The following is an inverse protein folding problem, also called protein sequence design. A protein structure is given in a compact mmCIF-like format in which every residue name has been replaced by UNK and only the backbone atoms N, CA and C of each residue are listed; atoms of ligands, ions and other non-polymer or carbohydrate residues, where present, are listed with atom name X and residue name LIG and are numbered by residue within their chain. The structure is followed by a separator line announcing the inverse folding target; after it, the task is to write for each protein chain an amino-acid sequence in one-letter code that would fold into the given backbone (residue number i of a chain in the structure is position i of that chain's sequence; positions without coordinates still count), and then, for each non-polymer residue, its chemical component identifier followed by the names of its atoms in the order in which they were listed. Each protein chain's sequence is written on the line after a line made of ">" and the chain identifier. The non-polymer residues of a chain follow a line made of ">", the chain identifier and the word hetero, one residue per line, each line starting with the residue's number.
data_IF_355144193075
#
_entry.id   IF_355144193075
#
_cell.length_a   1.000
_cell.length_b   1.000
_cell.length_c   1.000
_cell.angle_alpha   90.00
_cell.angle_beta   90.00
_cell.angle_gamma   90.00
#
_symmetry.space_group_name_H-M   'P 1'
#
loop_
_entity.id
_entity.type
_entity.pdbx_description
1 polymer ?
#
# COMPACT_ATOMS: atom_id res chain seq x y z
N UNK A 1 0.74 -10.47 -20.30
CA UNK A 1 0.86 -9.78 -22.00
C UNK A 1 -0.49 -10.08 -22.68
N UNK A 2 -0.50 -11.43 -23.44
CA UNK A 2 -1.09 -11.91 -24.66
C UNK A 2 -2.91 -11.79 -23.69
N UNK A 3 -3.27 -12.09 -22.68
CA UNK A 3 -4.57 -11.74 -22.53
C UNK A 3 -5.28 -10.09 -22.53
N UNK A 4 -4.37 -9.43 -22.51
CA UNK A 4 -4.92 -7.73 -22.12
C UNK A 4 -4.75 -7.69 -24.01
N UNK A 5 -4.71 -8.27 -24.96
CA UNK A 5 -5.02 -7.89 -26.19
C UNK A 5 -5.36 -9.21 -27.21
N UNK A 6 -6.58 -10.48 -25.92
CA UNK A 6 -7.40 -11.28 -26.54
C UNK A 6 -8.42 -10.81 -27.52
N UNK A 7 -8.21 -11.37 -28.19
CA UNK A 7 -9.52 -11.20 -29.75
C UNK A 7 -10.15 -12.09 -30.15
N UNK A 8 -11.06 -12.54 -30.69
CA UNK A 8 -11.89 -13.40 -31.42
C UNK A 8 -10.71 -14.79 -32.10
N UNK A 9 -10.14 -13.68 -33.13
CA UNK A 9 -9.15 -14.00 -33.95
C UNK A 9 -7.47 -14.64 -33.33
N UNK A 10 -7.06 -13.95 -32.43
CA UNK A 10 -6.28 -14.37 -31.91
C UNK A 10 -6.21 -16.06 -30.80
N UNK A 11 -7.74 -16.05 -30.48
CA UNK A 11 -8.18 -17.09 -29.64
C UNK A 11 -8.21 -18.65 -31.20
N UNK A 12 -8.15 -18.29 -31.88
CA UNK A 12 -8.57 -19.22 -33.23
C UNK A 12 -7.40 -19.43 -33.75
N UNK A 13 -6.12 -18.81 -33.46
CA UNK A 13 -5.01 -18.74 -33.84
C UNK A 13 -4.12 -19.42 -32.56
N UNK A 14 -4.40 -19.55 -31.47
CA UNK A 14 -3.61 -19.89 -30.43
C UNK A 14 -4.21 -21.79 -30.28
N UNK A 15 -5.58 -21.75 -30.76
CA UNK A 15 -6.34 -23.29 -30.73
C UNK A 15 -5.88 -24.05 -31.56
N UNK A 16 -5.69 -23.35 -32.91
CA UNK A 16 -4.87 -24.19 -34.16
C UNK A 16 -3.56 -24.95 -33.58
N UNK A 17 -2.55 -23.72 -32.88
CA UNK A 17 -1.48 -24.46 -32.67
C UNK A 17 -1.50 -25.29 -31.59
N UNK A 18 -2.58 -25.48 -30.42
CA UNK A 18 -2.43 -26.49 -29.55
C UNK A 18 -2.76 -27.64 -29.63
N UNK A 19 -4.25 -27.30 -30.94
CA UNK A 19 -5.01 -28.57 -31.13
C UNK A 19 -3.38 -29.62 -31.98
N UNK A 20 -2.79 -28.97 -33.02
CA UNK A 20 -1.80 -29.86 -33.67
C UNK A 20 -0.48 -29.93 -32.56
N UNK A 21 -0.56 -29.60 -31.16
CA UNK A 21 0.55 -30.03 -30.47
C UNK A 21 0.53 -31.17 -29.99
N UNK A 22 1.81 -32.17 -30.14
CA UNK A 22 1.40 -33.82 -30.20
C UNK A 22 2.53 -33.45 -28.86
N UNK A 23 1.41 -33.92 -27.58
CA UNK A 23 2.47 -34.68 -25.98
C UNK A 23 3.48 -35.81 -26.08
N UNK A 24 3.28 -36.67 -27.26
CA UNK A 24 3.90 -37.97 -27.36
C UNK A 24 5.39 -37.61 -27.95
N UNK A 25 6.17 -35.97 -28.04
CA UNK A 25 7.13 -35.63 -28.64
C UNK A 25 8.24 -35.52 -27.26
N UNK A 26 7.15 -35.60 -26.54
CA UNK A 26 8.51 -35.35 -24.95
C UNK A 26 7.51 -34.49 -24.04
N UNK A 27 8.07 -34.63 -22.92
CA UNK A 27 7.28 -33.64 -21.64
C UNK A 27 7.48 -32.36 -21.83
N UNK A 28 8.01 -31.86 -22.64
CA UNK A 28 7.81 -29.98 -22.60
C UNK A 28 6.66 -29.67 -23.70
N UNK A 29 6.25 -31.01 -24.58
CA UNK A 29 5.32 -30.42 -25.56
C UNK A 29 3.64 -31.04 -25.00
N UNK A 30 3.95 -31.86 -23.97
CA UNK A 30 2.56 -31.58 -23.38
C UNK A 30 2.52 -30.84 -22.32
N UNK A 31 3.14 -30.03 -21.20
CA UNK A 31 3.57 -29.27 -20.67
C UNK A 31 2.92 -28.29 -21.24
N UNK A 32 3.29 -27.84 -22.79
CA UNK A 32 3.13 -26.65 -23.28
C UNK A 32 1.67 -26.78 -24.01
N UNK A 33 0.88 -27.68 -24.33
CA UNK A 33 -0.64 -28.28 -24.45
C UNK A 33 -0.94 -28.02 -23.20
N UNK A 34 -0.83 -28.22 -21.77
CA UNK A 34 -1.22 -27.77 -20.56
C UNK A 34 -1.53 -26.94 -20.36
N UNK A 35 -0.34 -26.14 -20.46
CA UNK A 35 -0.61 -24.21 -20.18
C UNK A 35 -1.18 -23.44 -21.45
N UNK A 36 -0.36 -24.41 -22.45
CA UNK A 36 -1.59 -23.45 -23.83
C UNK A 36 -2.86 -23.47 -23.28
N UNK A 37 -3.75 -24.47 -23.51
CA UNK A 37 -4.97 -24.42 -22.85
C UNK A 37 -5.14 -23.58 -21.97
N UNK A 38 -4.76 -23.27 -20.63
CA UNK A 38 -4.92 -22.45 -19.71
C UNK A 38 -5.02 -21.61 -20.05
N UNK A 39 -4.18 -21.27 -21.02
CA UNK A 39 -3.71 -19.92 -21.50
C UNK A 39 -5.21 -19.15 -22.16
N UNK A 40 -5.77 -20.23 -22.94
CA UNK A 40 -6.86 -19.99 -24.39
C UNK A 40 -8.07 -19.58 -23.73
N UNK A 41 -8.67 -20.61 -22.79
CA UNK A 41 -9.23 -20.16 -21.62
C UNK A 41 -9.48 -19.09 -20.70
N UNK A 42 -8.34 -18.83 -20.20
CA UNK A 42 -8.00 -17.10 -19.53
C UNK A 42 -8.34 -16.25 -20.39
N UNK A 43 -7.90 -16.21 -21.95
CA UNK A 43 -8.17 -15.62 -22.91
C UNK A 43 -9.94 -15.64 -23.14
N UNK A 44 -10.39 -16.54 -23.01
CA UNK A 44 -11.76 -16.25 -23.69
C UNK A 44 -12.59 -15.73 -22.55
N UNK A 45 -12.19 -16.00 -21.25
CA UNK A 45 -12.88 -15.15 -20.21
C UNK A 45 -12.44 -13.18 -20.08
N UNK A 46 -11.29 -13.83 -20.20
CA UNK A 46 -10.36 -11.85 -20.50
C UNK A 46 -11.31 -11.24 -21.90
N UNK A 47 -11.90 -11.37 -22.45
CA UNK A 47 -12.57 -10.92 -23.78
C UNK A 47 -13.70 -10.08 -23.12
N UNK A 48 -13.85 -8.80 -23.37
CA UNK A 48 -14.92 -7.85 -23.33
C UNK A 48 -14.01 -7.11 -21.99
N UNK A 49 -12.99 -7.77 -21.62
CA UNK A 49 -12.96 -6.65 -19.74
C UNK A 49 -11.77 -5.63 -20.40
N UNK A 50 -11.46 -4.84 -19.86
CA UNK A 50 -10.34 -3.68 -19.81
C UNK A 50 -8.80 -4.49 -19.72
N UNK A 51 -8.21 -3.86 -20.49
CA UNK A 51 -6.41 -4.50 -19.75
C UNK A 51 -5.86 -4.09 -18.97
N UNK A 52 -5.58 -5.00 -18.42
CA UNK A 52 -4.87 -4.90 -16.69
C UNK A 52 -3.28 -4.64 -16.44
N UNK A 53 -2.69 -3.90 -16.61
CA UNK A 53 -0.72 -3.83 -16.08
C UNK A 53 -1.34 -4.65 -14.28
N UNK A 54 -0.27 -5.65 -14.40
CA UNK A 54 -0.13 -6.80 -13.74
C UNK A 54 1.60 -7.05 -12.84
N UNK A 55 1.70 -6.88 -12.11
CA UNK A 55 3.26 -6.64 -11.98
C UNK A 55 3.93 -8.40 -11.74
N UNK A 56 4.25 -8.76 -12.29
CA UNK A 56 4.51 -10.50 -11.99
C UNK A 56 6.00 -10.56 -11.57
N UNK A 57 6.86 -9.61 -11.69
CA UNK A 57 8.25 -9.44 -11.40
C UNK A 57 8.26 -9.61 -9.73
N UNK A 58 9.69 -10.58 -9.21
CA UNK A 58 10.39 -10.58 -8.16
C UNK A 58 10.86 -9.48 -7.66
N UNK A 59 10.26 -8.57 -6.19
CA UNK A 59 10.55 -7.41 -5.74
C UNK A 59 12.08 -7.83 -5.51
N UNK A 60 13.21 -7.13 -5.85
CA UNK A 60 14.67 -7.18 -5.56
C UNK A 60 14.99 -5.96 -4.71
N UNK A 61 16.10 -6.18 -3.42
CA UNK A 61 16.44 -5.92 -3.26
C UNK A 61 18.46 -5.45 -3.25
N UNK A 62 19.13 -4.42 -3.16
CA UNK A 62 20.40 -3.99 -3.65
C UNK A 62 21.33 -4.75 -2.41
N UNK A 63 22.42 -5.58 -2.98
CA UNK A 63 23.32 -5.87 -2.09
C UNK A 63 24.77 -5.66 -2.78
N UNK A 64 25.73 -5.15 -1.86
CA UNK A 64 26.95 -4.83 -2.13
C UNK A 64 27.80 -5.78 -1.38
N UNK A 65 28.74 -5.96 -2.25
CA UNK A 65 29.99 -6.86 -1.57
C UNK A 65 31.55 -6.49 -1.88
N UNK A 66 32.32 -6.30 -0.59
CA UNK A 66 33.80 -5.81 -1.52
C UNK A 66 34.45 -7.59 -1.62
N UNK A 67 34.88 -7.84 -3.08
CA UNK A 67 35.38 -8.98 -2.97
C UNK A 67 36.69 -9.61 -2.25
N UNK A 68 37.32 -10.33 -2.36
CA UNK A 68 39.36 -10.47 -1.69
C UNK A 68 40.20 -9.57 -2.41
N UNK A 69 39.99 -9.08 -3.67
CA UNK A 69 40.33 -8.16 -4.01
C UNK A 69 40.67 -7.13 -3.65
N UNK A 70 39.20 -6.49 -3.48
CA UNK A 70 38.90 -5.08 -2.36
C UNK A 70 38.15 -4.19 -4.14
N UNK A 71 37.40 -5.25 -5.22
CA UNK A 71 36.48 -4.50 -5.65
C UNK A 71 35.27 -4.64 -5.17
N UNK A 72 34.44 -3.69 -5.57
CA UNK A 72 33.23 -3.30 -4.88
C UNK A 72 32.30 -4.15 -6.12
N UNK A 73 31.13 -4.67 -5.47
CA UNK A 73 30.17 -5.51 -6.35
C UNK A 73 29.12 -4.91 -6.44
N UNK A 74 27.78 -4.39 -6.99
CA UNK A 74 27.04 -4.53 -6.76
C UNK A 74 26.05 -5.40 -7.41
N UNK A 75 24.94 -5.96 -6.99
CA UNK A 75 23.92 -7.12 -7.79
C UNK A 75 22.40 -6.84 -6.76
N UNK A 76 21.28 -6.78 -7.55
CA UNK A 76 20.14 -6.90 -7.16
C UNK A 76 19.91 -8.15 -7.07
N UNK A 77 19.44 -8.62 -6.27
CA UNK A 77 18.97 -9.53 -5.38
C UNK A 77 17.82 -9.74 -5.46
N UNK A 78 16.88 -11.12 -5.33
CA UNK A 78 15.70 -11.14 -4.82
C UNK A 78 15.36 -11.41 -3.12
N UNK A 79 14.66 -10.22 -2.73
CA UNK A 79 14.58 -9.54 -1.44
C UNK A 79 13.57 -11.11 -0.55
N UNK A 80 14.67 -11.09 0.31
CA UNK A 80 14.03 -11.98 1.52
C UNK A 80 13.17 -11.78 2.08
N UNK A 81 11.93 -13.07 2.22
CA UNK A 81 10.75 -12.92 2.90
C UNK A 81 9.78 -12.13 1.92
N UNK A 82 10.06 -11.60 0.29
CA UNK A 82 8.66 -11.18 -0.15
C UNK A 82 8.80 -11.83 -1.38
N UNK A 83 8.46 -12.57 -1.86
CA UNK A 83 8.42 -13.32 -2.95
C UNK A 83 7.02 -12.51 -4.03
N UNK A 84 6.17 -11.78 -4.09
CA UNK A 84 5.06 -10.96 -4.50
C UNK A 84 4.92 -9.60 -4.04
N UNK A 85 4.89 -8.98 -5.23
CA UNK A 85 4.13 -7.50 -4.91
C UNK A 85 3.50 -7.26 -3.88
N UNK A 86 2.31 -8.35 -3.69
CA UNK A 86 1.62 -8.24 -2.49
C UNK A 86 2.10 -7.98 -0.64
N UNK A 87 3.34 -9.09 -0.71
CA UNK A 87 3.62 -9.32 0.57
C UNK A 87 4.90 -7.93 0.56
N UNK A 88 4.93 -7.52 -0.42
CA UNK A 88 5.53 -6.30 -0.53
C UNK A 88 5.00 -5.00 0.27
N UNK A 89 3.87 -5.16 -0.97
CA UNK A 89 2.94 -3.73 -0.19
C UNK A 89 2.53 -4.04 1.27
N UNK A 90 2.50 -5.06 1.71
CA UNK A 90 2.19 -5.61 3.30
C UNK A 90 3.33 -5.00 3.99
N UNK A 91 4.30 -5.30 3.70
CA UNK A 91 5.55 -4.83 4.85
C UNK A 91 5.90 -3.61 4.64
N UNK A 92 6.02 -2.70 3.71
CA UNK A 92 5.36 -1.25 3.53
C UNK A 92 4.50 -0.82 3.99
N UNK A 93 3.03 -1.42 3.93
CA UNK A 93 2.07 -0.99 5.26
C UNK A 93 2.82 -1.31 7.08
N UNK A 94 3.19 -2.11 7.21
CA UNK A 94 3.00 -2.15 7.98
C UNK A 94 4.18 -1.64 9.31
N UNK A 95 5.25 -0.61 8.76
CA UNK A 95 6.25 0.36 9.13
C UNK A 95 6.93 -0.03 10.57
N UNK A 96 7.22 -1.48 10.23
CA UNK A 96 7.86 -1.41 11.34
C UNK A 96 9.43 -1.25 11.28
N UNK A 97 10.21 -1.85 9.80
CA UNK A 97 11.14 -1.42 9.78
C UNK A 97 11.88 0.15 10.17
N UNK A 98 11.29 0.73 10.26
CA UNK A 98 11.89 2.06 10.86
C UNK A 98 11.56 2.48 12.50
N UNK A 99 13.12 2.58 12.92
CA UNK A 99 13.43 3.04 14.07
C UNK A 99 13.13 4.39 14.15
N UNK A 100 12.26 4.12 15.73
CA UNK A 100 11.16 5.82 15.86
C UNK A 100 9.69 6.19 14.91
N UNK A 101 9.56 5.36 14.45
CA UNK A 101 8.48 5.87 13.90
C UNK A 101 6.89 5.39 14.84
N UNK A 102 6.60 6.54 14.70
CA UNK A 102 5.63 6.88 16.18
C UNK A 102 4.29 7.88 15.41
N UNK A 103 2.95 7.48 15.00
CA UNK A 103 2.21 8.15 14.68
C UNK A 103 1.59 9.21 16.02
N UNK A 104 2.56 10.43 16.14
CA UNK A 104 2.15 11.33 16.91
C UNK A 104 0.87 11.92 16.81
N UNK A 105 0.19 12.07 16.17
CA UNK A 105 -1.64 12.34 15.91
C UNK A 105 -2.72 11.62 16.38
N UNK A 106 -1.77 10.09 16.53
CA UNK A 106 -2.26 9.15 17.27
C UNK A 106 -2.55 9.34 19.49
N UNK A 107 -1.18 9.60 18.82
CA UNK A 107 -0.46 10.13 20.58
C UNK A 107 -1.20 10.82 21.46
N UNK A 108 -1.51 12.29 20.22
CA UNK A 108 -2.15 13.05 20.70
C UNK A 108 -3.65 13.00 21.32
N UNK A 109 -4.16 12.27 20.38
CA UNK A 109 -5.65 11.71 20.46
C UNK A 109 -6.00 10.62 21.28
N UNK A 110 -4.51 9.91 22.07
CA UNK A 110 -5.42 8.95 22.87
C UNK A 110 -4.58 8.93 24.24
N UNK A 111 -3.51 10.38 24.41
CA UNK A 111 -3.33 11.08 25.41
C UNK A 111 -4.90 12.19 25.86
N UNK A 112 -5.42 12.43 24.91
CA UNK A 112 -6.71 13.06 25.13
C UNK A 112 -7.68 12.11 25.67
N UNK A 113 -7.92 11.15 25.33
CA UNK A 113 -8.65 10.18 25.34
C UNK A 113 -8.69 9.65 27.04
N UNK A 114 -7.28 9.23 27.51
CA UNK A 114 -6.87 9.21 28.66
C UNK A 114 -6.89 10.37 29.42
N UNK A 115 -6.91 11.81 29.17
CA UNK A 115 -7.22 12.87 29.88
C UNK A 115 -9.03 12.58 30.13
N UNK A 116 -9.91 12.32 29.16
CA UNK A 116 -11.18 12.55 29.58
C UNK A 116 -11.72 11.47 30.26
N UNK A 117 -11.19 10.37 30.29
CA UNK A 117 -11.37 9.19 31.07
C UNK A 117 -10.93 9.64 33.15
N UNK A 118 -9.98 10.47 33.06
CA UNK A 118 -9.32 10.95 34.40
C UNK A 118 -10.40 11.79 34.92
N UNK A 119 -11.07 12.76 34.03
CA UNK A 119 -12.12 13.31 34.47
C UNK A 119 -13.26 13.29 34.39
N UNK A 120 -13.92 12.08 33.98
CA UNK A 120 -14.74 11.26 34.04
C UNK A 120 -15.28 10.45 35.58
N UNK A 121 -13.98 9.87 36.20
CA UNK A 121 -13.97 9.33 37.71
C UNK A 121 -13.73 10.42 38.71
N UNK A 122 -15.05 9.67 39.32
CA UNK A 122 -16.02 10.55 40.46
C UNK A 122 -13.94 10.20 41.78
N UNK A 123 -13.43 9.44 42.17
CA UNK A 123 -12.69 8.78 42.86
C UNK A 123 -11.48 10.22 42.69
N UNK A 124 -11.25 10.86 42.04
CA UNK A 124 -10.23 11.81 41.44
C UNK A 124 -10.19 13.10 41.99
N UNK A 125 -9.83 13.69 43.31
CA UNK A 125 -9.57 14.77 43.62
C UNK A 125 -9.53 16.35 42.83
N UNK A 126 -9.69 17.20 42.90
CA UNK A 126 -9.70 18.38 42.23
C UNK A 126 -8.62 19.42 42.06
N UNK A 127 -7.48 18.64 42.56
CA UNK A 127 -6.43 18.91 42.95
C UNK A 127 -5.28 18.10 42.52
N UNK A 128 -5.69 16.86 42.23
CA UNK A 128 -5.09 15.84 41.38
C UNK A 128 -5.77 16.20 39.66
N UNK A 129 -6.72 16.08 39.48
CA UNK A 129 -7.18 16.78 38.31
C UNK A 129 -6.15 17.81 37.94
N UNK A 130 -6.08 18.86 38.31
CA UNK A 130 -5.40 20.12 37.95
C UNK A 130 -3.90 19.79 37.46
N UNK A 131 -3.02 18.74 38.50
CA UNK A 131 -1.76 17.94 38.42
C UNK A 131 -1.42 17.42 37.01
N UNK A 132 -2.87 16.77 36.86
CA UNK A 132 -2.60 15.64 35.79
C UNK A 132 -3.00 16.79 34.02
N UNK A 133 -4.06 17.76 34.55
CA UNK A 133 -3.81 18.80 33.51
C UNK A 133 -2.50 19.19 32.77
N UNK A 134 -1.93 19.72 33.94
CA UNK A 134 -0.55 20.12 33.57
C UNK A 134 0.27 19.56 33.03
N UNK A 135 0.35 18.24 33.09
CA UNK A 135 1.29 17.13 32.63
C UNK A 135 0.59 17.06 31.00
N UNK A 136 -0.48 16.80 30.92
CA UNK A 136 -1.34 16.46 29.72
C UNK A 136 -1.13 18.25 28.56
N UNK A 137 -1.05 18.99 29.18
CA UNK A 137 -0.82 20.28 28.47
C UNK A 137 1.14 20.41 28.25
N UNK A 138 1.92 20.14 29.05
CA UNK A 138 3.32 19.84 29.04
C UNK A 138 3.59 18.63 27.90
N UNK A 139 2.88 17.21 28.20
CA UNK A 139 3.61 16.48 27.24
C UNK A 139 2.75 16.75 25.73
N UNK A 140 1.55 17.68 25.51
CA UNK A 140 1.08 18.31 24.34
C UNK A 140 1.77 19.24 23.43
N UNK A 141 2.47 20.00 24.38
CA UNK A 141 3.40 21.41 23.60
C UNK A 141 4.76 20.69 23.54
N UNK A 142 4.83 19.77 24.11
CA UNK A 142 6.82 18.91 24.03
C UNK A 142 6.29 18.18 22.11
N UNK A 143 5.45 17.34 22.36
CA UNK A 143 4.99 16.90 20.94
C UNK A 143 4.79 17.44 19.77
N UNK A 144 4.14 18.59 19.60
CA UNK A 144 3.89 19.79 18.40
C UNK A 144 5.31 20.37 18.27
N UNK A 145 6.60 20.76 19.45
CA UNK A 145 7.34 20.72 19.28
C UNK A 145 8.53 19.68 18.56
N UNK A 146 8.26 19.12 17.67
CA UNK A 146 9.28 18.17 16.80
C UNK A 146 9.89 19.17 15.76
N UNK A 147 10.94 18.67 15.46
CA UNK A 147 12.39 19.63 14.97
C UNK A 147 11.74 19.95 13.74
N UNK A 148 12.32 21.25 13.86
CA UNK A 148 11.95 22.60 13.13
C UNK A 148 10.81 22.76 11.94
N UNK A 149 9.58 22.72 12.32
CA UNK A 149 8.61 23.12 10.97
C UNK A 149 9.41 24.66 10.96
N UNK A 150 10.00 25.24 9.53
CA UNK A 150 10.17 26.18 9.22
C UNK A 150 8.66 27.14 9.09
N UNK A 151 8.75 28.52 9.43
CA UNK A 151 7.48 29.01 9.32
C UNK A 151 7.64 29.10 7.42
N UNK A 152 6.18 28.65 6.94
CA UNK A 152 6.32 29.07 5.41
C UNK A 152 5.39 30.12 5.05
N UNK A 153 5.96 30.78 4.46
CA UNK A 153 5.16 32.33 3.95
C UNK A 153 3.71 32.21 3.69
N UNK A 154 2.84 33.26 3.49
CA UNK A 154 1.32 32.75 3.52
C UNK A 154 1.05 33.03 1.96
N UNK A 155 1.11 32.00 0.99
CA UNK A 155 0.62 32.94 -0.18
C UNK A 155 -0.81 32.47 -0.60
N UNK A 156 -1.73 33.61 -0.33
CA UNK A 156 -3.22 33.68 -1.12
C UNK A 156 -3.21 33.28 -2.31
N UNK A 157 -4.15 31.50 -1.98
CA UNK A 157 -4.37 31.44 -3.68
C UNK A 157 -5.73 31.18 -3.40
N UNK A 158 -6.63 31.60 -4.25
CA UNK A 158 -8.53 31.15 -4.28
C UNK A 158 -9.05 29.74 -4.25
N UNK A 159 -9.86 29.13 -3.78
CA UNK A 159 -10.31 27.72 -3.05
C UNK A 159 -11.11 27.62 -4.49
N UNK A 160 -10.74 26.44 -5.12
CA UNK A 160 -12.40 25.83 -5.47
C UNK A 160 -12.30 24.57 -4.48
N UNK A 161 -13.45 24.30 -4.53
CA UNK A 161 -14.45 23.39 -3.69
C UNK A 161 -14.54 22.53 -4.85
N UNK A 162 -13.97 21.25 -4.24
CA UNK A 162 -14.23 19.82 -4.61
C UNK A 162 -14.02 19.04 -3.10
N UNK A 163 -15.69 19.03 -2.92
CA UNK A 163 -16.35 17.88 -2.08
C UNK A 163 -16.93 17.68 -3.25
N UNK A 164 -16.82 16.12 -3.64
CA UNK A 164 -17.77 15.27 -4.50
C UNK A 164 -17.11 14.26 -5.29
N UNK A 165 -15.76 13.59 -3.97
CA UNK A 165 -15.56 12.30 -4.20
C UNK A 165 -16.63 11.50 -3.82
N UNK A 166 -17.37 10.28 -4.15
CA UNK A 166 -18.27 9.75 -4.08
C UNK A 166 -17.24 8.72 -3.22
N UNK A 167 -17.27 8.59 -2.02
CA UNK A 167 -16.85 7.31 -0.73
C UNK A 167 -17.19 5.73 -1.04
N UNK A 168 -16.24 5.26 -1.66
CA UNK A 168 -16.29 3.70 -1.71
C UNK A 168 -17.01 2.96 -0.32
N UNK A 169 -17.98 2.25 -0.82
CA UNK A 169 -18.19 1.59 0.35
C UNK A 169 -16.82 0.58 0.36
N UNK A 170 -16.32 0.26 1.07
CA UNK A 170 -14.58 -1.17 1.42
C UNK A 170 -15.44 -2.01 2.37
N UNK A 171 -15.40 -3.12 1.52
CA UNK A 171 -15.22 -4.24 2.58
C UNK A 171 -13.71 -5.12 2.97
N UNK A 172 -13.18 -4.63 2.51
CA UNK A 172 -11.84 -5.53 3.34
C UNK A 172 -10.27 -4.14 3.00
N UNK A 173 -10.11 -4.38 4.42
CA UNK A 173 -9.01 -3.23 4.53
C UNK A 173 -7.45 -3.62 4.97
N UNK A 174 -6.67 -3.57 4.41
CA UNK A 174 -5.44 -3.85 4.57
C UNK A 174 -5.05 -3.12 6.24
N UNK A 175 -4.15 -4.19 6.95
CA UNK A 175 -4.40 -3.82 8.66
C UNK A 175 -2.98 -3.29 8.42
N UNK A 176 -3.43 -1.51 8.76
CA UNK A 176 -2.77 -0.55 8.82
C UNK A 176 -2.41 -1.05 10.68
N UNK A 177 -0.93 -0.76 11.00
CA UNK A 177 -0.66 -0.43 12.23
C UNK A 177 -1.36 1.08 12.86
N UNK A 178 -2.12 1.01 13.56
CA UNK A 178 -2.34 1.99 13.69
C UNK A 178 -1.73 3.16 14.45
N UNK A 179 -0.56 2.90 15.19
CA UNK A 179 0.31 3.00 16.42
C UNK A 179 1.63 4.07 15.28
N UNK A 180 1.94 3.46 14.06
CA UNK A 180 3.05 3.70 12.94
C UNK A 180 2.45 4.53 11.72
N UNK A 181 3.20 4.93 11.19
CA UNK A 181 3.43 5.38 10.33
C UNK A 181 4.12 4.25 8.77
N UNK A 182 3.09 3.60 7.96
CA UNK A 182 3.17 3.25 6.80
C UNK A 182 4.63 4.10 6.06
N UNK A 183 5.19 3.24 5.68
CA UNK A 183 6.87 4.22 4.88
C UNK A 183 5.80 4.43 3.30
N UNK A 184 4.71 4.03 2.96
CA UNK A 184 4.23 4.61 1.88
C UNK A 184 3.09 5.00 2.43
N UNK A 185 2.86 6.38 2.49
CA UNK A 185 1.86 6.64 2.85
C UNK A 185 1.14 8.28 2.05
N UNK A 186 -0.42 8.73 2.65
CA UNK A 186 -0.77 9.88 2.03
C UNK A 186 -0.68 11.04 3.09
N UNK A 187 -0.85 12.48 2.51
CA UNK A 187 -0.94 13.43 3.67
C UNK A 187 -1.81 13.90 2.85
N UNK A 188 -2.39 15.11 4.10
CA UNK A 188 -3.68 15.89 3.98
C UNK A 188 -3.19 17.16 4.17
N UNK A 189 -3.91 18.19 3.50
CA UNK A 189 -2.93 19.56 3.98
C UNK A 189 -4.38 19.93 5.26
N UNK A 190 -4.04 20.06 6.02
CA UNK A 190 -4.50 20.80 7.82
C UNK A 190 -3.93 22.26 7.48
N UNK A 191 -4.33 23.09 8.05
CA UNK A 191 -3.87 24.28 8.35
C UNK A 191 -2.72 25.20 8.35
N UNK A 192 -2.26 24.55 6.40
CA UNK A 192 -1.09 25.21 5.74
C UNK A 192 -0.09 23.98 5.92
N UNK A 193 -0.19 23.01 6.56
CA UNK A 193 0.83 22.05 7.16
C UNK A 193 0.76 20.57 5.97
N UNK A 194 0.96 19.64 5.72
CA UNK A 194 0.95 18.25 5.05
C UNK A 194 1.28 17.42 6.50
N UNK A 195 -0.15 17.16 6.72
CA UNK A 195 0.34 16.00 7.83
C UNK A 195 -0.52 14.35 7.61
N UNK A 196 0.06 13.30 8.01
CA UNK A 196 -0.53 11.98 7.56
C UNK A 196 -1.93 12.18 8.23
N UNK A 197 -2.13 11.24 7.14
CA UNK A 197 -3.64 10.63 6.86
C UNK A 197 -3.84 9.18 6.71
N UNK A 198 -4.45 8.38 7.79
CA UNK A 198 -4.97 7.16 7.70
C UNK A 198 -5.68 6.68 6.84
N UNK A 199 -6.73 7.46 6.95
CA UNK A 199 -7.86 7.03 6.05
C UNK A 199 -7.52 7.02 4.47
N UNK A 200 -6.84 8.12 3.97
CA UNK A 200 -5.70 8.27 2.84
C UNK A 200 -5.43 7.24 1.82
N UNK A 201 -4.32 6.82 3.43
CA UNK A 201 -3.35 5.82 2.81
C UNK A 201 -3.90 4.88 3.40
N UNK A 202 -5.36 4.18 3.61
CA UNK A 202 -5.57 2.93 4.03
C UNK A 202 -6.57 2.51 2.39
N UNK A 203 -7.46 3.48 1.76
CA UNK A 203 -7.51 3.58 0.74
C UNK A 203 -6.85 3.26 -0.52
N UNK A 204 -5.30 3.78 -0.49
CA UNK A 204 -4.38 3.26 -1.49
C UNK A 204 -3.81 1.91 -1.28
N UNK A 205 -3.68 1.62 0.33
CA UNK A 205 -3.05 0.36 0.15
C UNK A 205 -3.93 -0.92 0.30
N UNK A 206 -5.17 -0.83 0.19
CA UNK A 206 -6.11 -1.24 -0.32
C UNK A 206 -5.99 -2.43 -1.45
N UNK A 207 -5.76 -3.33 -1.44
CA UNK A 207 -5.85 -4.31 -2.93
C UNK A 207 -7.28 -4.36 -3.48
N UNK A 208 -7.55 -3.14 -4.51
CA UNK A 208 -8.92 -3.44 -4.96
C UNK A 208 -8.77 -4.45 -5.89
N UNK A 209 -8.90 -5.96 -5.01
CA UNK A 209 -9.47 -7.26 -5.76
C UNK A 209 -11.17 -6.39 -6.32
N UNK A 210 -10.76 -6.67 -7.98
CA UNK A 210 -12.16 -6.79 -8.98
C UNK A 210 -12.94 -7.94 -8.64
N UNK A 211 -14.24 -7.94 -8.26
CA UNK A 211 -14.65 -9.48 -7.73
C UNK A 211 -14.77 -10.78 -9.16
N UNK A 212 -13.43 -10.74 -9.70
CA UNK A 212 -13.51 -12.11 -10.22
C UNK A 212 -12.86 -13.22 -10.06
N UNK A 213 -13.34 -14.53 -10.20
CA UNK A 213 -12.54 -15.78 -9.29
C UNK A 213 -11.47 -16.07 -9.22
N UNK A 214 -10.34 -15.02 -9.62
CA UNK A 214 -9.01 -15.21 -9.92
C UNK A 214 -8.46 -13.44 -9.15
N UNK A 215 -8.19 -13.30 -7.92
CA UNK A 215 -8.07 -11.79 -7.17
C UNK A 215 -6.57 -11.35 -8.23
N UNK A 216 -7.36 -10.42 -8.72
CA UNK A 216 -6.65 -9.27 -9.96
C UNK A 216 -6.20 -8.26 -8.89
N UNK A 217 -5.09 -7.92 -8.51
CA UNK A 217 -4.41 -6.57 -8.16
C UNK A 217 -3.97 -5.38 -8.92
N UNK A 218 -4.47 -4.29 -8.56
CA UNK A 218 -4.43 -3.16 -9.13
C UNK A 218 -4.22 -2.28 -8.24
N UNK A 219 -3.04 -1.22 -8.35
CA UNK A 219 -2.44 0.49 -7.72
C UNK A 219 -3.35 0.99 -8.93
N UNK A 220 -4.70 1.86 -8.89
CA UNK A 220 -5.19 2.74 -9.73
C UNK A 220 -4.28 4.10 -9.75
N UNK A 221 -4.26 4.52 -11.01
CA UNK A 221 -3.27 5.36 -11.48
C UNK A 221 -4.40 6.05 -11.30
N UNK A 222 -4.22 7.41 -10.20
CA UNK A 222 -4.88 8.53 -9.75
C UNK A 222 -5.28 9.37 -11.32
N UNK A 223 -6.36 9.54 -11.64
CA UNK A 223 -6.37 10.72 -12.73
C UNK A 223 -6.05 12.13 -12.31
N UNK A 224 -5.25 12.71 -12.64
CA UNK A 224 -4.94 14.05 -12.47
C UNK A 224 -5.76 15.06 -13.87
#
# INVERSE_FOLDING_TARGET
>A
AIMNRADPSVLRYMQYYIDNCHPEKGETYALAKQFGQQLIDNCREAIGQGPLYHDVTFPTAPQTEVNEKGDIIYSEVVREGVRKLEAYVEEMASGDNIPGNVNIQKVHDDVLKLWNVVKSQPEISQEQKSRIKSLYDGVVRSLRKGPESKPSRPVARTRRASSQFLRPQVSQVTSLSVDKIPLLHLKRKVGGNWGYSSNLTGVTMEPKVTDTPYPWFYLSPGHF
#
